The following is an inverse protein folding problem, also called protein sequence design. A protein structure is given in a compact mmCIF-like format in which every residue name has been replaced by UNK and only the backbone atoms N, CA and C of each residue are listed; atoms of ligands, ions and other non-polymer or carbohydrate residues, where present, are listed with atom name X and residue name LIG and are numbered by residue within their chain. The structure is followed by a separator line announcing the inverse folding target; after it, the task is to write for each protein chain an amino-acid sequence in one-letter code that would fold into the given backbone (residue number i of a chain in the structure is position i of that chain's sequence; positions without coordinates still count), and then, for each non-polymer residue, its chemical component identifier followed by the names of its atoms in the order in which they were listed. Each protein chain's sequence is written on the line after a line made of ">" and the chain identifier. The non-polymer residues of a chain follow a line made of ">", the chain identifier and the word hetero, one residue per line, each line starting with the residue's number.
data_IF_188608318775
#
_entry.id   IF_188608318775
#
_cell.length_a   1.000
_cell.length_b   1.000
_cell.length_c   1.000
_cell.angle_alpha   90.00
_cell.angle_beta   90.00
_cell.angle_gamma   90.00
#
_symmetry.space_group_name_H-M   'P 1'
#
loop_
_entity.id
_entity.type
_entity.pdbx_description
1 polymer ?
#
# COMPACT_ATOMS: atom_id res chain seq x y z
N UNK A 1 16.56 20.25 -5.15
CA UNK A 1 17.30 19.31 -4.57
C UNK A 1 17.13 18.03 -5.58
N UNK A 2 17.85 17.13 -5.53
CA UNK A 2 17.73 15.72 -6.37
C UNK A 2 16.90 14.83 -5.20
N UNK A 3 16.13 13.75 -5.53
CA UNK A 3 15.42 13.03 -4.83
C UNK A 3 16.33 11.61 -5.59
N UNK A 4 16.45 10.83 -5.24
CA UNK A 4 16.28 9.52 -5.47
C UNK A 4 15.61 8.43 -4.66
N UNK A 5 15.68 7.48 -5.60
CA UNK A 5 14.73 6.21 -4.82
C UNK A 5 15.58 4.73 -4.88
N UNK A 6 15.79 4.56 -3.96
CA UNK A 6 16.60 3.12 -3.87
C UNK A 6 15.87 2.08 -3.53
N UNK A 7 15.84 1.06 -4.10
CA UNK A 7 15.39 -0.22 -4.47
C UNK A 7 16.29 -1.34 -3.89
N UNK A 8 16.23 -1.83 -2.58
CA UNK A 8 17.00 -3.01 -2.01
C UNK A 8 16.30 -4.17 -2.37
N UNK A 9 17.63 -5.16 -3.27
CA UNK A 9 16.83 -6.44 -4.18
C UNK A 9 17.20 -7.66 -3.38
N UNK A 10 17.52 -7.69 -2.29
CA UNK A 10 17.39 -8.64 -1.34
C UNK A 10 17.56 -8.36 0.22
N UNK A 11 16.63 -9.12 0.81
CA UNK A 11 16.29 -8.70 2.25
C UNK A 11 17.35 -8.77 2.98
N UNK A 12 18.50 -9.06 2.76
CA UNK A 12 19.93 -9.73 4.15
C UNK A 12 20.58 -8.73 4.00
N UNK A 13 20.25 -7.92 2.85
CA UNK A 13 21.21 -6.26 2.49
C UNK A 13 20.76 -5.28 3.17
N UNK A 14 19.31 -5.39 3.92
CA UNK A 14 18.24 -3.98 3.95
C UNK A 14 18.66 -3.37 5.93
N UNK A 15 19.38 -4.40 6.52
CA UNK A 15 19.59 -3.69 7.61
C UNK A 15 21.18 -3.03 7.58
N UNK A 16 22.31 -3.62 6.63
CA UNK A 16 23.50 -3.27 5.97
C UNK A 16 23.43 -1.48 5.38
N UNK A 17 22.11 -1.75 4.41
CA UNK A 17 22.05 -0.24 3.48
C UNK A 17 21.25 0.67 4.69
N UNK A 18 20.33 -0.13 5.44
CA UNK A 18 19.74 0.97 6.44
C UNK A 18 20.58 1.37 7.52
N UNK A 19 21.95 0.98 7.89
CA UNK A 19 22.88 1.43 8.44
C UNK A 19 23.54 2.67 7.93
N UNK A 20 23.90 1.91 6.65
CA UNK A 20 25.12 2.89 5.55
C UNK A 20 23.91 4.35 5.39
N UNK A 21 22.87 4.02 5.45
CA UNK A 21 21.75 5.53 5.22
C UNK A 21 22.15 6.15 6.14
N UNK A 22 21.41 5.54 7.59
CA UNK A 22 21.99 7.04 9.20
C UNK A 22 23.40 7.29 9.11
N UNK A 23 24.67 6.38 8.73
CA UNK A 23 25.51 7.13 8.69
C UNK A 23 25.87 8.05 8.14
N UNK A 24 25.21 8.34 6.43
CA UNK A 24 25.40 9.44 5.36
C UNK A 24 24.66 10.53 6.77
N UNK A 25 23.61 9.99 6.90
CA UNK A 25 22.30 11.46 7.68
C UNK A 25 22.87 12.35 8.78
N UNK A 26 23.79 10.98 9.63
CA UNK A 26 24.28 11.37 10.72
C UNK A 26 25.57 12.91 10.05
N UNK A 27 25.95 12.44 9.34
CA UNK A 27 26.78 13.44 8.78
C UNK A 27 26.68 14.60 8.20
N UNK A 28 25.06 14.08 7.70
CA UNK A 28 24.74 15.95 7.17
C UNK A 28 24.64 15.93 5.52
N UNK A 29 25.26 14.52 5.06
CA UNK A 29 25.34 14.07 3.80
C UNK A 29 23.84 13.96 2.80
N UNK A 30 22.96 13.37 3.75
CA UNK A 30 21.49 12.94 2.67
C UNK A 30 20.62 13.30 4.09
N UNK A 31 19.47 13.63 3.30
CA UNK A 31 18.19 13.65 4.59
C UNK A 31 17.52 12.54 4.14
N UNK A 32 16.60 11.48 4.96
CA UNK A 32 16.57 10.48 5.25
C UNK A 32 14.48 10.84 5.30
N UNK A 33 13.63 11.10 3.92
CA UNK A 33 12.52 11.02 4.45
C UNK A 33 11.53 9.47 4.15
N UNK A 34 10.88 9.04 5.02
CA UNK A 34 9.89 7.77 4.99
C UNK A 34 8.95 8.49 4.33
N UNK A 35 8.56 7.57 2.68
CA UNK A 35 7.25 8.35 2.26
C UNK A 35 7.03 6.74 2.86
N UNK A 36 5.94 6.89 3.83
CA UNK A 36 4.73 5.63 4.18
C UNK A 36 4.14 5.45 2.80
N UNK A 37 4.13 4.39 2.26
CA UNK A 37 3.06 4.01 0.98
C UNK A 37 2.32 4.03 1.63
N UNK A 38 1.49 3.70 2.72
CA UNK A 38 0.48 2.80 3.29
C UNK A 38 -0.67 3.80 3.78
N UNK A 39 -0.38 5.29 2.90
CA UNK A 39 -1.40 6.16 3.20
C UNK A 39 -1.92 6.61 1.77
N UNK A 40 -2.68 5.34 0.95
CA UNK A 40 -3.53 5.24 -0.35
C UNK A 40 -4.24 4.46 0.53
N UNK A 41 -4.87 5.02 1.87
CA UNK A 41 -6.48 4.44 2.13
C UNK A 41 -7.06 4.10 0.86
N UNK A 42 -7.33 2.68 0.70
CA UNK A 42 -8.54 2.54 -0.25
C UNK A 42 -9.98 3.11 -0.06
N UNK A 43 -9.78 4.40 -0.62
CA UNK A 43 -11.29 4.92 -0.59
C UNK A 43 -12.27 3.91 -0.83
N UNK A 44 -13.39 4.12 0.44
CA UNK A 44 -14.48 2.96 0.12
C UNK A 44 -15.20 3.03 -0.96
N UNK A 45 -15.47 1.97 -1.80
CA UNK A 45 -15.97 2.50 -3.26
C UNK A 45 -17.30 2.61 -3.31
N UNK A 46 -17.78 3.31 -4.15
CA UNK A 46 -19.11 4.31 -4.02
C UNK A 46 -20.32 3.62 -3.86
N UNK A 47 -21.35 3.95 -3.73
CA UNK A 47 -22.80 2.92 -3.98
C UNK A 47 -22.59 2.54 -5.33
N UNK A 48 -22.88 3.10 -5.98
CA UNK A 48 -22.96 3.00 -7.73
C UNK A 48 -21.41 1.96 -8.21
N UNK A 49 -20.40 1.91 -7.55
CA UNK A 49 -19.39 1.22 -7.98
C UNK A 49 -19.94 -0.11 -7.34
N UNK A 50 -20.03 -0.52 -5.93
CA UNK A 50 -20.75 -1.38 -5.16
C UNK A 50 -21.63 -2.30 -6.33
N UNK A 51 -22.44 -1.30 -6.69
CA UNK A 51 -23.52 -2.03 -7.61
C UNK A 51 -23.42 -2.67 -9.23
N UNK A 52 -22.83 -2.02 -9.64
CA UNK A 52 -21.76 -2.22 -10.57
C UNK A 52 -21.38 -3.53 -10.60
N UNK A 53 -20.71 -3.90 -9.52
CA UNK A 53 -19.75 -4.91 -9.04
C UNK A 53 -20.73 -6.02 -8.77
N UNK A 54 -21.72 -5.90 -8.18
CA UNK A 54 -22.81 -6.73 -7.59
C UNK A 54 -23.65 -7.08 -9.42
N UNK A 55 -24.09 -5.84 -10.08
CA UNK A 55 -24.86 -6.82 -11.47
C UNK A 55 -24.04 -7.05 -12.20
N UNK A 56 -22.38 -7.06 -12.19
CA UNK A 56 -21.19 -7.79 -13.15
C UNK A 56 -21.00 -9.09 -12.71
N UNK A 57 -21.24 -9.90 -11.15
CA UNK A 57 -21.17 -10.59 -10.37
C UNK A 57 -22.42 -11.32 -10.48
N UNK A 58 -23.78 -10.92 -11.13
CA UNK A 58 -24.56 -11.97 -11.91
C UNK A 58 -24.55 -13.00 -12.37
N UNK A 59 -23.61 -13.14 -13.08
CA UNK A 59 -22.77 -14.22 -13.68
C UNK A 59 -22.26 -15.61 -12.88
N UNK A 60 -22.19 -15.39 -11.68
CA UNK A 60 -21.34 -16.61 -10.89
C UNK A 60 -21.96 -16.59 -9.79
N UNK A 61 -22.11 -17.72 -8.92
CA UNK A 61 -23.07 -17.98 -7.69
C UNK A 61 -22.58 -17.71 -6.75
N UNK A 62 -24.02 -16.72 -6.30
CA UNK A 62 -23.91 -15.89 -5.42
C UNK A 62 -23.35 -15.90 -3.59
N UNK A 63 -22.42 -14.89 -3.37
CA UNK A 63 -22.55 -15.09 -2.01
C UNK A 63 -23.89 -14.11 -1.33
N UNK A 64 -24.44 -14.29 -0.40
CA UNK A 64 -25.49 -13.71 0.09
C UNK A 64 -25.10 -12.52 0.62
N UNK A 65 -25.57 -11.19 -0.20
CA UNK A 65 -25.98 -9.87 0.40
C UNK A 65 -25.06 -9.75 2.59
N UNK A 66 -25.85 -10.75 3.20
CA UNK A 66 -24.96 -10.67 4.32
C UNK A 66 -23.13 -11.25 3.95
N UNK A 67 -23.22 -12.05 3.34
CA UNK A 67 -21.33 -12.24 3.43
C UNK A 67 -20.32 -10.97 2.75
N UNK A 68 -21.31 -10.51 1.81
CA UNK A 68 -20.71 -9.38 1.12
C UNK A 68 -20.47 -8.41 1.80
N UNK A 69 -21.44 -8.00 3.19
CA UNK A 69 -20.91 -6.57 4.09
C UNK A 69 -19.53 -7.36 5.25
N UNK A 70 -20.42 -8.43 5.37
CA UNK A 70 -18.72 -9.06 6.36
C UNK A 70 -17.47 -8.55 5.54
N UNK A 71 -17.08 -9.61 4.13
CA UNK A 71 -16.12 -9.18 3.47
C UNK A 71 -15.65 -7.48 3.37
N UNK A 72 -17.04 -6.87 3.13
CA UNK A 72 -16.19 -5.34 2.82
C UNK A 72 -16.05 -4.80 4.23
N UNK A 73 -16.38 -5.04 5.53
CA UNK A 73 -16.11 -4.32 6.60
C UNK A 73 -17.10 -3.06 7.27
N UNK A 74 -18.43 -3.30 6.49
CA UNK A 74 -19.33 -2.42 7.03
C UNK A 74 -20.30 -2.25 8.28
#
# INVERSE_FOLDING_TARGET
>A
MKTYQIKILSDADIELVHNLLNDLANKGTIEISEKNTDDEEAEPASEDQVQEIIEESEIGPYYSEKEAKEILNL
#
